data_IF_302089463622
#
_entry.id   IF_302089463622
#
_cell.length_a   1.000
_cell.length_b   1.000
_cell.length_c   1.000
_cell.angle_alpha   90.00
_cell.angle_beta   90.00
_cell.angle_gamma   90.00
#
_symmetry.space_group_name_H-M   'P 1'
#
loop_
_entity.id
_entity.type
_entity.pdbx_description
1 polymer ?
#
# COMPACT_ATOMS: atom_id res chain seq x y z
N UNK A 1 45.02 14.67 15.44
CA UNK A 1 44.31 14.64 16.41
C UNK A 1 42.63 15.33 16.10
N UNK A 2 41.47 14.93 15.76
CA UNK A 2 41.07 13.46 15.87
C UNK A 2 39.96 13.02 15.49
N UNK A 3 40.07 13.01 13.92
CA UNK A 3 38.70 11.91 13.41
C UNK A 3 38.97 10.45 14.01
N UNK A 4 39.88 9.91 14.21
CA UNK A 4 39.72 8.39 15.29
C UNK A 4 38.77 8.45 16.36
N UNK A 5 38.74 9.61 16.96
CA UNK A 5 37.52 9.48 18.25
C UNK A 5 36.44 9.50 18.00
N UNK A 6 36.09 9.89 17.05
CA UNK A 6 34.36 9.90 16.77
C UNK A 6 33.91 8.80 16.48
N UNK A 7 34.36 7.47 15.84
CA UNK A 7 33.94 6.82 15.05
C UNK A 7 34.27 5.72 16.56
N UNK A 8 34.98 5.92 17.60
CA UNK A 8 34.83 4.83 18.49
C UNK A 8 33.53 5.10 19.77
N UNK A 9 32.72 6.91 19.65
CA UNK A 9 31.72 6.53 20.59
C UNK A 9 30.80 6.26 19.94
N UNK A 10 30.32 5.85 18.16
CA UNK A 10 29.08 4.89 18.02
C UNK A 10 29.17 4.24 18.22
N UNK A 11 29.75 2.81 18.29
CA UNK A 11 30.40 1.52 19.12
C UNK A 11 30.03 1.12 19.88
N UNK A 12 29.85 2.00 20.79
CA UNK A 12 29.38 1.79 22.37
C UNK A 12 28.11 2.12 22.82
N UNK A 13 27.10 2.38 22.22
CA UNK A 13 25.59 2.29 22.09
C UNK A 13 25.19 1.33 21.60
N UNK A 14 25.24 0.71 20.94
CA UNK A 14 24.73 -0.36 20.13
C UNK A 14 24.51 -2.04 20.46
N UNK A 15 25.27 -2.13 22.31
CA UNK A 15 24.95 -3.30 22.31
C UNK A 15 23.29 -3.43 23.19
N UNK A 16 22.25 -3.06 22.61
CA UNK A 16 21.46 -3.49 24.04
C UNK A 16 20.04 -3.76 22.98
N UNK A 17 19.87 -3.38 21.73
CA UNK A 17 19.01 -3.12 20.82
C UNK A 17 18.91 -4.87 20.28
N UNK A 18 17.77 -5.41 20.15
CA UNK A 18 17.12 -6.89 19.74
C UNK A 18 18.31 -7.18 17.97
N UNK A 19 18.55 -8.41 17.60
CA UNK A 19 19.10 -8.53 16.48
C UNK A 19 18.06 -9.09 15.19
N UNK A 20 16.92 -8.46 15.66
CA UNK A 20 15.96 -8.21 14.48
C UNK A 20 15.61 -6.68 14.25
N UNK A 21 15.74 -5.62 15.21
CA UNK A 21 15.59 -4.53 15.19
C UNK A 21 17.06 -3.85 13.92
N UNK A 22 18.23 -4.55 14.58
CA UNK A 22 19.25 -4.30 13.52
C UNK A 22 19.35 -4.49 12.50
N UNK A 23 18.84 -5.92 12.25
CA UNK A 23 18.73 -6.42 10.37
C UNK A 23 17.67 -5.43 9.88
N UNK A 24 16.36 -5.31 10.45
CA UNK A 24 15.82 -4.29 9.87
C UNK A 24 16.51 -2.67 9.65
N UNK A 25 16.91 -1.99 10.84
CA UNK A 25 17.60 -1.32 10.75
C UNK A 25 18.76 -0.92 9.53
N UNK A 26 19.62 -1.79 8.99
CA UNK A 26 20.37 -2.27 8.45
C UNK A 26 19.71 -2.12 7.01
N UNK A 27 18.77 -2.65 6.83
CA UNK A 27 17.67 -3.50 5.67
C UNK A 27 17.32 -1.84 5.28
N UNK A 28 16.76 -1.01 5.88
CA UNK A 28 16.36 0.73 6.00
C UNK A 28 17.42 1.26 5.05
N UNK A 29 18.54 1.34 6.15
CA UNK A 29 19.67 1.79 5.96
C UNK A 29 20.34 1.81 4.41
N UNK A 30 20.25 0.50 3.70
CA UNK A 30 20.89 -0.15 2.77
C UNK A 30 19.78 0.34 1.27
N UNK A 31 18.87 0.53 1.68
CA UNK A 31 17.83 0.87 0.67
C UNK A 31 17.86 2.45 0.53
N UNK A 32 17.71 3.27 1.96
CA UNK A 32 18.21 4.83 1.69
C UNK A 32 19.59 4.79 0.97
N UNK A 33 20.65 4.05 1.17
CA UNK A 33 21.96 4.08 0.54
C UNK A 33 21.72 4.13 -0.99
N UNK A 34 20.65 2.45 -1.11
CA UNK A 34 20.55 2.83 -2.94
C UNK A 34 20.13 4.23 -3.13
N UNK A 35 18.72 4.67 -2.76
CA UNK A 35 18.02 5.53 -3.59
C UNK A 35 18.88 6.88 -3.48
N UNK A 36 19.62 6.72 -2.43
CA UNK A 36 20.89 8.07 -2.19
C UNK A 36 21.39 8.42 -3.95
N UNK A 37 22.40 6.82 -3.85
CA UNK A 37 22.97 6.40 -5.39
C UNK A 37 22.64 7.08 -6.72
N UNK A 38 21.48 6.82 -6.68
CA UNK A 38 20.84 7.20 -7.82
C UNK A 38 20.56 8.50 -7.82
N UNK A 39 20.18 9.27 -6.64
CA UNK A 39 19.58 10.60 -6.67
C UNK A 39 21.11 11.44 -7.44
N UNK A 40 22.19 10.72 -6.36
CA UNK A 40 23.23 11.69 -6.81
C UNK A 40 24.07 11.49 -8.24
N UNK A 41 24.02 9.83 -8.66
CA UNK A 41 24.32 9.67 -10.33
C UNK A 41 23.57 10.65 -10.68
N UNK A 42 22.13 10.93 -10.65
CA UNK A 42 21.30 11.78 -11.75
C UNK A 42 21.75 13.18 -11.73
N UNK A 43 21.84 13.79 -10.15
CA UNK A 43 22.63 14.92 -9.89
C UNK A 43 23.80 15.20 -10.87
N UNK A 44 25.03 14.36 -10.50
CA UNK A 44 26.21 14.37 -11.66
C UNK A 44 25.84 14.17 -13.38
N UNK A 45 24.74 14.12 -13.23
CA UNK A 45 24.49 14.16 -14.95
C UNK A 45 23.76 15.30 -15.14
N UNK A 46 23.21 16.17 -14.53
CA UNK A 46 22.92 17.63 -14.60
C UNK A 46 24.04 18.60 -14.71
N UNK A 47 24.97 18.55 -14.01
CA UNK A 47 26.21 18.84 -13.76
C UNK A 47 26.88 18.84 -15.55
N UNK A 48 26.73 17.90 -15.81
CA UNK A 48 26.98 17.68 -17.24
C UNK A 48 26.24 17.90 -18.56
N UNK A 49 25.04 17.70 -18.40
CA UNK A 49 24.11 18.01 -18.75
C UNK A 49 23.19 19.19 -19.03
N UNK A 50 22.99 20.57 -18.14
CA UNK A 50 22.35 21.18 -17.67
C UNK A 50 20.57 20.97 -17.76
N UNK A 51 20.52 20.79 -19.28
CA UNK A 51 18.98 20.88 -19.46
C UNK A 51 18.40 19.58 -19.21
N UNK A 52 18.60 18.35 -18.54
CA UNK A 52 18.36 17.09 -18.28
C UNK A 52 18.19 17.22 -16.95
N UNK A 53 17.61 18.20 -16.30
CA UNK A 53 16.88 18.02 -14.99
C UNK A 53 16.27 16.85 -14.35
N UNK A 54 16.15 16.17 -13.43
CA UNK A 54 15.25 15.13 -12.89
C UNK A 54 13.79 15.44 -12.46
N UNK A 55 12.19 15.59 -13.10
CA UNK A 55 11.68 15.71 -12.73
C UNK A 55 10.80 14.53 -11.71
N UNK A 56 10.13 15.08 -10.77
CA UNK A 56 9.43 14.53 -9.54
C UNK A 56 9.76 13.58 -8.94
N UNK A 57 11.42 13.37 -9.24
CA UNK A 57 12.30 12.15 -8.55
C UNK A 57 12.23 12.42 -6.81
N UNK A 58 11.36 13.58 -6.34
CA UNK A 58 11.46 13.56 -4.25
C UNK A 58 10.05 12.89 -4.34
N UNK A 59 9.00 12.35 -5.45
CA UNK A 59 8.15 11.86 -4.72
C UNK A 59 7.97 10.41 -4.15
N UNK A 60 7.77 9.83 -3.18
CA UNK A 60 8.88 8.33 -2.96
C UNK A 60 7.45 7.44 -3.65
N UNK A 61 8.39 6.47 -3.98
CA UNK A 61 7.13 5.46 -4.80
C UNK A 61 5.71 5.31 -4.34
N UNK A 62 5.47 5.17 -2.72
CA UNK A 62 4.23 4.45 -2.27
C UNK A 62 3.59 5.94 -2.99
N UNK A 63 3.57 7.43 -2.64
CA UNK A 63 2.48 8.22 -3.06
C UNK A 63 2.44 8.35 -4.59
N UNK A 64 3.27 8.14 -5.48
CA UNK A 64 3.20 8.13 -7.15
C UNK A 64 2.04 7.11 -6.99
N UNK A 65 2.49 5.89 -6.63
CA UNK A 65 1.58 5.22 -6.58
C UNK A 65 -0.11 5.35 -6.22
N UNK A 66 -0.24 5.53 -5.44
CA UNK A 66 -1.54 6.51 -4.66
C UNK A 66 -2.11 6.83 -5.97
N UNK A 67 -1.00 8.13 -6.30
CA UNK A 67 -1.49 9.16 -7.02
C UNK A 67 -2.10 8.56 -8.06
N UNK A 68 -1.36 8.06 -8.95
CA UNK A 68 -1.17 7.00 -10.49
C UNK A 68 -2.55 6.15 -10.44
N UNK A 69 -3.07 5.84 -9.60
CA UNK A 69 -4.30 4.85 -9.00
C UNK A 69 -5.67 5.07 -8.72
N UNK A 70 -5.23 6.52 -8.58
CA UNK A 70 -6.17 7.47 -7.65
C UNK A 70 -6.76 6.87 -6.12
N UNK A 71 -5.94 6.62 -5.69
CA UNK A 71 -6.08 5.53 -4.52
C UNK A 71 -6.25 6.32 -3.12
N UNK A 72 -7.23 6.97 -2.25
CA UNK A 72 -7.07 7.73 -1.04
C UNK A 72 -7.23 6.71 0.23
N UNK A 73 -6.40 7.67 1.36
CA UNK A 73 -6.23 6.87 2.66
C UNK A 73 -7.60 6.29 3.07
N UNK A 74 -7.85 5.60 3.50
CA UNK A 74 -9.19 5.15 4.64
C UNK A 74 -10.39 5.29 3.54
N UNK A 75 -10.32 5.09 2.30
CA UNK A 75 -10.99 4.83 1.23
C UNK A 75 -10.71 3.07 0.57
N UNK A 76 -12.23 2.94 0.36
CA UNK A 76 -12.34 1.66 -0.81
C UNK A 76 -11.41 1.59 -1.73
N UNK A 77 -11.08 0.68 -2.11
CA UNK A 77 -9.85 0.04 -3.46
C UNK A 77 -10.67 -1.21 -3.91
N UNK A 78 -11.00 -0.34 -6.05
CA UNK A 78 -11.93 -1.05 -6.62
C UNK A 78 -10.97 -1.93 -6.99
N UNK A 79 -11.07 -3.33 -7.12
CA UNK A 79 -10.18 -4.28 -8.42
C UNK A 79 -11.31 -5.10 -9.39
N UNK A 80 -10.58 -4.72 -10.76
CA UNK A 80 -11.94 -5.69 -11.51
C UNK A 80 -11.47 -7.16 -11.54
N UNK A 81 -10.19 -7.89 -11.21
CA UNK A 81 -9.84 -9.15 -10.76
C UNK A 81 -8.96 -9.25 -9.29
N UNK A 82 -8.35 -10.26 -8.71
CA UNK A 82 -8.11 -10.71 -7.62
C UNK A 82 -7.98 -12.15 -7.30
N UNK A 83 -6.54 -12.13 -7.36
CA UNK A 83 -6.49 -13.95 -7.19
C UNK A 83 -6.32 -13.67 -5.26
N UNK A 84 -6.69 -14.46 -4.86
CA UNK A 84 -7.02 -14.99 -3.45
C UNK A 84 -5.56 -16.20 -2.88
N UNK A 85 -5.33 -15.82 -1.56
CA UNK A 85 -4.29 -16.57 -0.81
C UNK A 85 -5.24 -17.31 0.78
N UNK A 86 -5.69 -18.44 1.00
CA UNK A 86 -6.39 -18.33 1.84
C UNK A 86 -5.61 -18.88 2.67
N UNK A 87 -5.21 -18.46 4.26
CA UNK A 87 -4.09 -19.20 5.54
C UNK A 87 -4.78 -20.10 5.90
N UNK A 88 -4.44 -21.62 5.88
CA UNK A 88 -4.58 -22.85 6.47
C UNK A 88 -4.50 -22.66 8.47
N UNK A 89 -4.47 -21.42 8.87
CA UNK A 89 -4.24 -21.51 10.14
C UNK A 89 -5.77 -20.58 10.70
N UNK A 90 -6.62 -20.48 9.57
CA UNK A 90 -8.35 -20.22 9.69
C UNK A 90 -8.36 -21.40 10.19
N UNK A 91 -8.23 -22.75 10.40
CA UNK A 91 -8.94 -23.72 11.36
C UNK A 91 -8.65 -23.85 12.87
N UNK A 92 -7.61 -23.15 12.97
CA UNK A 92 -7.00 -23.45 14.73
C UNK A 92 -8.20 -22.65 15.27
N UNK A 93 -9.43 -22.10 15.05
CA UNK A 93 -10.43 -21.64 16.22
C UNK A 93 -11.60 -22.13 15.67
N UNK A 94 -11.17 -23.61 15.38
CA UNK A 94 -12.40 -24.95 15.32
C UNK A 94 -13.54 -24.80 14.47
N UNK A 95 -13.30 -23.65 13.61
CA UNK A 95 -14.22 -24.01 12.21
C UNK A 95 -13.62 -24.61 11.17
N UNK A 96 -14.09 -25.97 10.62
CA UNK A 96 -13.18 -26.48 9.56
C UNK A 96 -13.83 -25.80 8.39
N UNK A 97 -12.62 -25.60 7.49
CA UNK A 97 -12.70 -24.64 6.08
C UNK A 97 -14.06 -25.02 5.47
N UNK A 98 -14.59 -26.27 5.83
CA UNK A 98 -16.34 -26.42 4.92
C UNK A 98 -17.23 -25.96 5.50
N UNK A 99 -17.05 -25.56 6.83
CA UNK A 99 -18.26 -24.37 7.55
C UNK A 99 -17.94 -23.35 7.52
N UNK A 100 -17.21 -22.58 7.29
CA UNK A 100 -16.61 -21.46 7.36
C UNK A 100 -17.60 -19.97 6.79
N UNK A 101 -19.04 -19.90 7.18
CA UNK A 101 -19.49 -18.63 6.74
C UNK A 101 -19.03 -17.22 6.33
N UNK A 102 -17.36 -17.24 6.30
CA UNK A 102 -16.54 -16.11 6.17
C UNK A 102 -17.20 -15.50 4.81
N UNK A 103 -17.60 -14.54 4.68
CA UNK A 103 -17.92 -13.63 3.40
C UNK A 103 -16.81 -12.82 3.26
N UNK A 104 -15.82 -13.06 1.87
CA UNK A 104 -15.18 -11.82 1.34
C UNK A 104 -15.68 -10.95 0.81
N UNK A 105 -16.54 -11.29 0.58
CA UNK A 105 -17.65 -10.02 0.06
C UNK A 105 -18.80 -10.24 0.38
N UNK A 106 -19.97 -9.37 0.28
CA UNK A 106 -21.59 -9.55 0.02
C UNK A 106 -21.84 -10.77 -0.38
N UNK A 107 -20.87 -11.31 -1.24
CA UNK A 107 -21.31 -12.46 -2.63
C UNK A 107 -20.28 -13.34 -2.60
N UNK A 108 -19.44 -13.04 -2.26
CA UNK A 108 -18.28 -14.39 -2.33
C UNK A 108 -17.82 -14.87 -1.28
N UNK A 109 -18.19 -15.97 -1.19
CA UNK A 109 -17.85 -17.27 0.13
C UNK A 109 -16.54 -17.68 -0.12
N UNK A 110 -15.69 -17.71 0.90
CA UNK A 110 -14.50 -18.58 0.96
C UNK A 110 -14.71 -20.21 0.47
N UNK A 111 -15.47 -20.91 0.59
CA UNK A 111 -15.93 -22.30 -0.24
C UNK A 111 -15.79 -22.14 -2.06
N UNK A 112 -16.18 -21.29 -1.96
CA UNK A 112 -16.15 -21.17 -3.54
C UNK A 112 -15.00 -20.37 -4.08
N UNK A 113 -14.10 -20.01 -3.53
CA UNK A 113 -12.83 -19.06 -3.63
C UNK A 113 -12.28 -20.49 -3.75
N UNK A 114 -11.96 -21.66 -2.91
CA UNK A 114 -11.22 -22.63 -2.77
C UNK A 114 -11.88 -23.83 -3.75
N UNK A 115 -12.97 -23.63 -4.44
CA UNK A 115 -13.04 -24.57 -5.35
C UNK A 115 -12.73 -24.26 -6.98
N UNK A 116 -12.47 -22.94 -6.92
CA UNK A 116 -12.16 -22.05 -8.00
C UNK A 116 -10.64 -22.17 -8.20
N UNK A 117 -10.18 -22.68 -9.07
CA UNK A 117 -8.68 -22.69 -9.25
C UNK A 117 -8.35 -21.54 -10.07
N UNK A 118 -8.97 -20.91 -10.25
CA UNK A 118 -9.24 -19.33 -11.56
C UNK A 118 -8.78 -18.42 -10.31
N UNK A 119 -9.22 -18.18 -8.83
CA UNK A 119 -9.68 -17.51 -8.26
C UNK A 119 -8.56 -17.40 -7.12
N UNK A 120 -7.65 -18.76 -7.10
CA UNK A 120 -6.54 -19.11 -5.94
C UNK A 120 -5.45 -18.83 -6.87
N UNK A 121 -4.64 -17.99 -5.98
CA UNK A 121 -3.20 -17.61 -6.29
C UNK A 121 -2.63 -19.05 -6.00
N UNK A 122 -1.22 -18.87 -7.05
CA UNK A 122 -0.46 -20.32 -7.00
C UNK A 122 0.28 -20.07 -5.52
N UNK A 123 0.69 -18.92 -5.28
CA UNK A 123 1.58 -18.83 -3.86
C UNK A 123 0.98 -18.77 -2.37
N UNK A 124 1.48 -19.34 -1.76
CA UNK A 124 1.09 -19.86 -0.29
C UNK A 124 1.18 -18.62 0.50
N UNK A 125 0.12 -18.34 1.51
CA UNK A 125 0.47 -17.09 2.53
C UNK A 125 1.23 -17.02 3.41
N UNK A 126 2.11 -15.48 3.56
CA UNK A 126 3.02 -15.53 4.12
C UNK A 126 2.70 -14.42 5.25
N UNK A 127 1.38 -14.16 5.85
CA UNK A 127 1.23 -13.26 6.79
C UNK A 127 0.45 -13.81 7.67
N UNK A 128 -0.02 -13.49 8.87
CA UNK A 128 -1.06 -13.91 9.62
C UNK A 128 -2.51 -13.55 9.51
N UNK A 129 -2.68 -12.98 8.50
CA UNK A 129 -4.20 -12.80 8.10
C UNK A 129 -4.55 -13.85 7.08
N UNK A 130 -6.03 -13.70 7.41
CA UNK A 130 -6.99 -14.78 7.14
C UNK A 130 -6.93 -15.48 5.90
N UNK A 131 -6.95 -14.03 5.09
CA UNK A 131 -6.86 -13.94 3.49
C UNK A 131 -5.88 -12.80 3.24
N UNK A 132 -5.25 -13.45 1.94
CA UNK A 132 -4.58 -12.55 1.17
C UNK A 132 -4.53 -12.30 -0.04
N UNK A 133 -4.63 -10.91 -0.91
CA UNK A 133 -5.15 -10.86 -1.95
C UNK A 133 -4.16 -10.32 -2.89
N UNK A 134 -3.75 -10.82 -4.38
CA UNK A 134 -3.18 -10.03 -5.32
C UNK A 134 -3.69 -10.03 -6.82
N UNK A 135 -3.26 -8.39 -6.74
CA UNK A 135 -4.04 -8.01 -7.90
C UNK A 135 -3.08 -7.23 -8.93
N UNK A 136 -3.36 -7.47 -10.20
CA UNK A 136 -2.47 -6.38 -11.06
C UNK A 136 -2.70 -4.99 -10.60
N UNK A 137 -2.09 -3.83 -11.41
CA UNK A 137 -2.27 -2.94 -11.27
C UNK A 137 -3.60 -2.40 -12.54
N UNK A 138 -3.19 -2.86 -13.48
CA UNK A 138 -4.35 -3.00 -14.43
C UNK A 138 -5.69 -2.97 -14.09
N UNK A 139 -5.75 -3.88 -13.15
CA UNK A 139 -7.07 -4.32 -12.01
C UNK A 139 -7.51 -2.82 -11.35
N UNK A 140 -6.99 -2.05 -10.97
CA UNK A 140 -7.34 -1.25 -9.97
C UNK A 140 -8.13 -0.64 -11.17
N UNK A 141 -9.69 -0.14 -10.83
CA UNK A 141 -10.84 0.47 -11.21
C UNK A 141 -11.27 2.12 -10.40
N UNK A 142 -10.13 2.25 -9.34
CA UNK A 142 -10.54 3.35 -8.72
C UNK A 142 -10.38 4.40 -9.76
N UNK A 143 -9.89 5.36 -10.38
CA UNK A 143 -9.36 5.97 -11.19
C UNK A 143 -10.94 6.56 -12.32
N UNK A 144 -10.83 5.38 -12.55
CA UNK A 144 -12.25 4.91 -14.07
C UNK A 144 -13.67 5.55 -12.84
N UNK A 145 -13.90 4.91 -11.53
CA UNK A 145 -15.28 5.78 -11.05
C UNK A 145 -15.01 6.40 -10.24
N UNK A 146 -13.97 7.24 -9.62
CA UNK A 146 -13.70 8.95 -9.22
C UNK A 146 -13.79 9.74 -10.63
N UNK A 147 -13.65 9.30 -11.95
CA UNK A 147 -13.78 10.19 -12.91
C UNK A 147 -15.38 10.87 -13.03
N UNK A 148 -16.33 9.55 -12.78
CA UNK A 148 -17.78 10.17 -12.27
C UNK A 148 -18.58 10.86 -11.36
N UNK A 149 -17.47 11.10 -10.79
CA UNK A 149 -17.85 11.58 -9.24
C UNK A 149 -18.33 13.41 -9.88
N UNK A 150 -19.19 13.68 -9.70
CA UNK A 150 -20.01 15.11 -9.29
C UNK A 150 -18.95 16.31 -9.11
N UNK A 151 -18.75 16.59 -7.88
CA UNK A 151 -17.58 17.18 -7.39
C UNK A 151 -16.60 17.28 -7.18
N UNK A 152 -16.02 16.05 -7.46
CA UNK A 152 -14.36 15.69 -7.12
C UNK A 152 -13.98 14.49 -7.41
N UNK A 153 -12.87 14.45 -8.26
CA UNK A 153 -12.07 13.05 -8.58
C UNK A 153 -11.12 12.45 -6.81
N UNK A 154 -11.15 13.92 -6.19
CA UNK A 154 -10.80 13.19 -4.45
C UNK A 154 -12.61 12.53 -4.32
N UNK A 155 -12.08 11.43 -4.05
CA UNK A 155 -13.27 10.70 -3.08
C UNK A 155 -13.93 11.39 -1.82
N UNK A 156 -12.68 11.33 -1.56
CA UNK A 156 -13.01 12.14 0.09
C UNK A 156 -13.49 13.42 0.34
N UNK A 157 -13.09 14.53 -0.73
CA UNK A 157 -14.16 15.63 -1.05
C UNK A 157 -15.35 15.44 -1.76
N UNK A 158 -15.78 14.42 -2.54
CA UNK A 158 -17.04 13.82 -2.88
C UNK A 158 -18.03 13.70 -1.87
N UNK A 159 -17.18 12.83 -0.95
CA UNK A 159 -17.91 12.15 0.00
C UNK A 159 -18.49 13.53 1.03
N UNK A 160 -17.80 14.26 1.52
CA UNK A 160 -17.99 15.59 2.63
C UNK A 160 -18.77 16.68 1.69
N UNK A 161 -18.97 16.49 0.28
CA UNK A 161 -19.98 17.72 -0.19
C UNK A 161 -21.57 16.73 0.01
N UNK A 162 -21.52 15.31 -0.57
CA UNK A 162 -22.66 14.78 -0.12
C UNK A 162 -23.29 14.59 0.98
N UNK A 163 -22.27 13.92 2.23
CA UNK A 163 -22.27 14.76 3.60
C UNK A 163 -23.72 16.26 3.93
N UNK A 164 -22.71 16.92 3.76
CA UNK A 164 -23.13 18.44 3.73
C UNK A 164 -24.01 18.73 3.01
N UNK A 165 -24.65 18.15 1.46
CA UNK A 165 -25.84 17.87 0.94
C UNK A 165 -26.93 17.75 1.57
N UNK A 166 -26.68 16.48 2.22
CA UNK A 166 -27.66 15.63 3.07
C UNK A 166 -28.11 16.21 4.20
N UNK A 167 -27.08 16.55 5.13
CA UNK A 167 -27.31 17.70 5.84
C UNK A 167 -28.16 19.00 5.71
N UNK A 168 -28.04 19.63 4.56
CA UNK A 168 -28.67 20.53 4.43
C UNK A 168 -30.25 20.46 3.86
N UNK A 169 -30.15 19.27 3.03
CA UNK A 169 -31.59 18.85 2.74
C UNK A 169 -32.65 18.76 4.21
N UNK A 170 -31.90 17.91 5.21
CA UNK A 170 -32.64 17.86 6.59
C UNK A 170 -33.01 18.75 7.35
N UNK A 171 -32.39 19.53 7.52
CA UNK A 171 -32.31 21.21 7.83
C UNK A 171 -33.52 21.77 6.56
N UNK A 172 -34.14 21.75 5.72
CA UNK A 172 -34.63 22.42 4.67
C UNK A 172 -34.63 23.14 3.89
N UNK A 173 -32.51 23.16 3.75
CA UNK A 173 -31.99 24.13 3.35
C UNK A 173 -32.00 22.76 1.70
N UNK A 174 -31.92 23.76 0.42
CA UNK A 174 -31.80 23.07 -1.06
C UNK A 174 -30.20 24.02 -0.97
N UNK A 175 -29.44 23.10 -1.25
CA UNK A 175 -27.75 23.46 -2.04
C UNK A 175 -28.03 23.25 -3.33
#
# INVERSE_FOLDING_TARGET
MQLSEVQNLTVGVLETLSNSDTRKLLGQQKKLLSTMRLLNALAKEVDEFPIMQPFEAHTPFILQFFIDNSIFGMDDIFFRHVKYRISPHCDQQGYTLAECKHFISESLRISDVLKSSSLLSPIAPVTCCAIECDALVNDIINNSLHSTNVHSCNSGLESMWREEAARCTAQGHIL
#
